data_IF_597014160282
#
_entry.id   IF_597014160282
#
_cell.length_a   1.000
_cell.length_b   1.000
_cell.length_c   1.000
_cell.angle_alpha   90.00
_cell.angle_beta   90.00
_cell.angle_gamma   90.00
#
_symmetry.space_group_name_H-M   'P 1'
#
loop_
_entity.id
_entity.type
_entity.pdbx_description
1 polymer ?
#
# COMPACT_ATOMS: atom_id res chain seq x y z
N UNK A 1 50.76 33.69 16.20
CA UNK A 1 50.03 34.53 16.93
C UNK A 1 48.78 33.59 15.73
N UNK A 2 48.32 32.96 16.76
CA UNK A 2 47.03 32.63 16.20
C UNK A 2 45.70 33.22 16.94
N UNK A 3 44.78 34.11 15.59
CA UNK A 3 43.70 34.53 16.58
C UNK A 3 42.43 33.50 15.94
N UNK A 4 42.11 33.23 17.29
CA UNK A 4 41.08 32.34 17.34
C UNK A 4 39.49 33.75 17.81
N UNK A 5 38.75 33.75 16.45
CA UNK A 5 37.46 34.91 16.51
C UNK A 5 36.37 33.90 17.14
N UNK A 6 35.23 34.57 17.71
CA UNK A 6 34.19 33.59 18.27
C UNK A 6 33.23 33.09 17.57
N UNK A 7 32.88 32.06 17.99
CA UNK A 7 32.01 31.08 17.39
C UNK A 7 30.33 31.98 16.98
N UNK A 8 29.84 32.11 16.20
CA UNK A 8 28.56 32.55 15.53
C UNK A 8 27.29 31.49 16.05
N UNK A 9 26.61 31.85 16.89
CA UNK A 9 25.50 31.19 17.09
C UNK A 9 24.73 30.85 16.14
N UNK A 10 24.33 29.34 15.54
CA UNK A 10 23.48 29.21 14.66
C UNK A 10 21.90 29.37 15.20
N UNK A 11 21.10 30.29 14.51
CA UNK A 11 19.78 30.33 14.32
C UNK A 11 18.97 29.24 14.15
N UNK A 12 18.81 28.06 14.34
CA UNK A 12 17.78 27.19 13.86
C UNK A 12 17.73 25.84 14.86
N UNK A 13 17.24 26.81 15.91
CA UNK A 13 16.85 25.86 17.63
C UNK A 13 15.44 26.01 17.61
N UNK A 14 14.75 25.79 16.33
CA UNK A 14 13.19 25.42 16.28
C UNK A 14 12.50 24.15 16.72
N UNK A 15 11.68 24.26 17.81
CA UNK A 15 11.40 22.17 17.56
C UNK A 15 10.81 22.35 16.27
N UNK A 16 11.47 21.20 15.44
CA UNK A 16 11.02 20.41 14.23
C UNK A 16 9.38 20.71 14.44
N UNK A 17 8.76 20.68 14.02
CA UNK A 17 6.95 19.99 14.00
C UNK A 17 7.47 18.53 13.73
N UNK A 18 6.73 18.16 14.84
CA UNK A 18 6.56 16.74 15.12
C UNK A 18 5.70 16.11 14.11
N UNK A 19 6.62 15.47 13.57
CA UNK A 19 6.14 15.18 11.48
C UNK A 19 4.74 14.73 12.24
N UNK A 20 3.75 15.63 11.46
CA UNK A 20 1.99 14.93 11.38
C UNK A 20 1.66 13.55 11.54
N UNK A 21 1.27 13.05 12.46
CA UNK A 21 0.96 11.90 12.52
C UNK A 21 1.06 11.17 10.71
N UNK A 22 2.13 10.26 10.63
CA UNK A 22 2.51 9.37 9.38
C UNK A 22 1.23 8.80 8.66
N UNK A 23 0.61 9.66 7.29
CA UNK A 23 -0.58 9.71 7.41
C UNK A 23 -0.17 8.35 6.57
N UNK A 24 -0.49 6.78 7.20
CA UNK A 24 -0.09 6.05 6.59
C UNK A 24 -1.66 5.51 5.38
N UNK A 25 -0.43 5.98 3.87
CA UNK A 25 -1.26 5.99 3.15
C UNK A 25 -2.10 4.48 2.72
N UNK A 26 -3.21 4.71 2.64
CA UNK A 26 -3.89 3.53 2.64
C UNK A 26 -3.64 2.86 1.48
N UNK A 27 -3.70 1.40 1.69
CA UNK A 27 -3.04 0.12 0.64
C UNK A 27 -4.24 0.25 -0.58
N UNK A 28 -3.04 0.64 -1.95
CA UNK A 28 -3.86 0.42 -2.78
C UNK A 28 -4.84 -0.52 -3.17
N UNK A 29 -4.15 -1.84 -2.38
CA UNK A 29 -4.80 -2.82 -2.94
C UNK A 29 -5.33 -3.88 -1.61
N UNK A 30 -6.38 -4.58 -1.25
CA UNK A 30 -7.00 -4.73 0.08
C UNK A 30 -6.61 -6.49 -0.50
N UNK A 31 -6.74 -7.74 0.27
CA UNK A 31 -6.89 -8.71 0.46
C UNK A 31 -7.97 -9.09 1.58
N UNK A 32 -9.39 -9.54 1.01
CA UNK A 32 -10.31 -9.26 1.98
C UNK A 32 -11.17 -10.33 1.85
N UNK A 33 -11.21 -11.52 2.83
CA UNK A 33 -12.09 -12.43 3.07
C UNK A 33 -13.66 -12.37 2.85
N UNK A 34 -14.62 -12.78 1.66
CA UNK A 34 -15.59 -13.16 1.41
C UNK A 34 -16.41 -14.09 2.28
N UNK A 35 -17.66 -13.61 2.45
CA UNK A 35 -18.91 -14.75 2.97
C UNK A 35 -18.55 -15.78 2.76
N UNK A 36 -18.64 -17.39 3.53
CA UNK A 36 -18.46 -18.26 3.03
C UNK A 36 -19.63 -18.52 1.72
N UNK A 37 -18.99 -19.46 0.59
CA UNK A 37 -19.83 -19.57 -0.89
C UNK A 37 -20.87 -21.14 -0.33
N UNK A 38 -21.26 -21.61 -1.29
CA UNK A 38 -22.63 -22.68 -1.45
C UNK A 38 -21.67 -23.94 -0.87
N UNK A 39 -20.19 -24.40 -1.20
CA UNK A 39 -20.00 -25.16 -0.61
C UNK A 39 -18.97 -25.19 1.07
N UNK A 40 -19.38 -23.89 1.27
CA UNK A 40 -18.88 -23.45 3.24
C UNK A 40 -17.20 -22.86 2.68
N UNK A 41 -16.66 -22.75 1.53
CA UNK A 41 -15.41 -22.05 1.63
C UNK A 41 -15.66 -20.87 1.54
N UNK A 42 -14.66 -20.48 2.40
CA UNK A 42 -14.41 -18.81 2.65
C UNK A 42 -13.35 -18.17 1.82
N UNK A 43 -13.73 -17.64 0.62
CA UNK A 43 -12.39 -17.51 -0.25
C UNK A 43 -12.31 -16.00 -0.04
N UNK A 44 -11.09 -15.72 -0.78
CA UNK A 44 -10.35 -14.59 -0.17
C UNK A 44 -10.45 -13.68 -1.77
N UNK A 45 -10.54 -12.69 -1.59
CA UNK A 45 -10.71 -11.40 -2.68
C UNK A 45 -9.64 -10.71 -2.76
N UNK A 46 -9.54 -9.81 -4.08
CA UNK A 46 -8.66 -8.21 -3.84
C UNK A 46 -9.37 -7.24 -4.03
N UNK A 47 -9.18 -5.89 -3.43
CA UNK A 47 -10.39 -4.92 -3.70
C UNK A 47 -8.99 -4.11 -4.16
N UNK A 48 -9.28 -3.30 -4.97
CA UNK A 48 -8.57 -2.26 -5.84
C UNK A 48 -9.21 -0.86 -4.81
N UNK A 49 -8.67 -0.32 -3.85
CA UNK A 49 -9.49 1.14 -3.23
C UNK A 49 -8.93 2.32 -4.65
N UNK A 50 -8.15 2.06 -5.16
CA UNK A 50 -7.79 3.53 -6.33
C UNK A 50 -8.81 2.94 -7.12
N UNK A 51 -9.42 2.35 -7.69
CA UNK A 51 -10.16 2.38 -9.09
C UNK A 51 -11.71 1.85 -8.21
N UNK A 52 -11.89 1.55 -6.61
CA UNK A 52 -13.06 1.16 -6.39
C UNK A 52 -13.91 0.30 -6.65
N UNK A 53 -12.89 -0.95 -7.15
CA UNK A 53 -13.77 -1.99 -8.02
C UNK A 53 -12.78 -3.82 -7.15
N UNK A 54 -13.79 -4.41 -7.55
CA UNK A 54 -12.81 -5.57 -7.11
C UNK A 54 -11.88 -6.22 -8.77
N UNK A 55 -10.39 -6.95 -8.14
CA UNK A 55 -9.77 -7.32 -8.60
C UNK A 55 -10.50 -8.48 -10.01
N UNK A 56 -10.39 -8.55 -11.29
CA UNK A 56 -11.13 -9.63 -11.88
C UNK A 56 -10.36 -10.40 -13.13
N UNK A 57 -10.98 -11.53 -13.74
CA UNK A 57 -10.27 -11.88 -14.61
C UNK A 57 -11.45 -11.82 -15.78
N UNK A 58 -11.42 -11.23 -16.69
CA UNK A 58 -12.86 -11.07 -17.48
C UNK A 58 -13.88 -10.32 -16.86
N UNK A 59 -14.43 -10.77 -16.82
CA UNK A 59 -15.86 -9.83 -15.72
C UNK A 59 -15.87 -11.27 -14.51
N UNK A 60 -15.22 -11.86 -14.21
CA UNK A 60 -15.51 -12.36 -13.24
C UNK A 60 -14.55 -12.29 -11.76
N UNK A 61 -14.46 -11.97 -10.35
CA UNK A 61 -14.07 -12.10 -9.31
C UNK A 61 -12.70 -12.84 -9.39
N UNK A 62 -11.88 -12.44 -9.18
CA UNK A 62 -10.62 -13.55 -8.76
C UNK A 62 -10.80 -13.72 -7.50
N UNK A 63 -11.30 -15.23 -6.89
CA UNK A 63 -11.00 -16.06 -5.72
C UNK A 63 -9.91 -16.69 -5.62
N UNK A 64 -9.48 -16.59 -4.56
CA UNK A 64 -8.22 -16.99 -3.99
C UNK A 64 -8.52 -18.15 -2.54
N UNK A 65 -7.85 -19.23 -2.52
CA UNK A 65 -8.24 -20.01 -1.95
C UNK A 65 -7.72 -19.74 -0.47
N UNK A 66 -6.65 -18.90 -0.18
CA UNK A 66 -6.25 -18.37 1.23
C UNK A 66 -5.42 -17.23 0.62
N UNK A 67 -5.58 -16.74 2.13
CA UNK A 67 -4.57 -15.07 2.24
C UNK A 67 -3.78 -14.90 1.53
N UNK A 68 -2.73 -15.89 1.35
CA UNK A 68 -0.82 -15.63 1.01
C UNK A 68 -1.28 -15.46 -0.75
N UNK A 69 -2.46 -16.65 -0.94
CA UNK A 69 -2.25 -16.63 -2.73
C UNK A 69 -2.79 -15.35 -2.74
N UNK A 70 -4.09 -14.17 -2.35
CA UNK A 70 -4.30 -12.98 -2.81
C UNK A 70 -3.25 -12.12 -2.50
N UNK A 71 -2.81 -12.47 -1.61
CA UNK A 71 -0.91 -11.35 -0.90
C UNK A 71 -0.29 -11.47 -2.51
N UNK A 72 0.04 -12.70 -3.07
CA UNK A 72 0.95 -13.00 -3.77
C UNK A 72 0.31 -12.11 -5.46
N UNK A 73 -1.08 -12.05 -5.38
CA UNK A 73 -1.56 -11.62 -6.75
C UNK A 73 -1.15 -9.89 -6.54
N UNK A 74 -1.91 -9.29 -5.09
CA UNK A 74 -1.03 -7.74 -4.63
C UNK A 74 0.07 -7.60 -5.03
N UNK A 75 1.49 -8.41 -4.71
CA UNK A 75 2.67 -8.25 -5.04
C UNK A 75 2.94 -8.18 -6.39
N UNK A 76 2.08 -9.31 -7.17
CA UNK A 76 2.41 -9.00 -8.78
C UNK A 76 2.00 -7.44 -9.38
N UNK A 77 0.32 -7.32 -9.20
CA UNK A 77 -0.61 -5.97 -9.21
C UNK A 77 0.81 -4.64 -9.02
N UNK A 78 1.04 -4.55 -8.09
CA UNK A 78 1.89 -3.60 -7.51
C UNK A 78 3.28 -3.89 -8.46
N UNK A 79 3.94 -4.65 -8.77
CA UNK A 79 4.99 -4.56 -10.20
C UNK A 79 4.49 -4.37 -11.31
N UNK A 80 2.98 -4.71 -11.94
CA UNK A 80 2.33 -4.17 -13.06
C UNK A 80 2.17 -3.16 -12.90
N UNK A 81 1.71 -2.06 -11.62
CA UNK A 81 1.21 -0.89 -11.42
C UNK A 81 2.71 0.21 -12.04
N UNK A 82 4.27 -0.61 -10.99
CA UNK A 82 5.25 0.14 -11.42
C UNK A 82 5.90 -0.14 -12.62
N UNK A 83 5.38 -0.73 -13.51
CA UNK A 83 6.10 -0.80 -14.75
C UNK A 83 4.82 -0.10 -15.92
N UNK A 84 4.07 0.32 -15.50
CA UNK A 84 2.97 1.08 -16.18
C UNK A 84 1.88 -0.05 -16.98
N UNK A 85 1.98 -1.24 -16.63
CA UNK A 85 1.33 -2.05 -17.55
C UNK A 85 -0.06 -2.14 -17.06
N UNK A 86 -0.90 -1.82 -18.41
CA UNK A 86 -2.17 -2.00 -17.87
C UNK A 86 -3.04 -3.19 -18.29
N UNK A 87 -3.51 -3.97 -17.25
CA UNK A 87 -3.98 -5.25 -17.57
C UNK A 87 -5.48 -4.59 -18.12
N UNK A 88 -5.79 -5.53 -18.63
CA UNK A 88 -7.11 -5.28 -19.65
C UNK A 88 -7.65 -6.62 -19.58
#
# INVERSE_FOLDING_TARGET
>A
MTNVGPEQPSPHDGPLPEADAATVAEPRYEALQLPPDSWGREPWAVLDHHAGRWVEAGVEVDLYATRDSARSCIRRLHYLDQAGIRWH
#
